data_IF_031108468142
#
_entry.id   IF_031108468142
#
_cell.length_a   1.000
_cell.length_b   1.000
_cell.length_c   1.000
_cell.angle_alpha   90.00
_cell.angle_beta   90.00
_cell.angle_gamma   90.00
#
_symmetry.space_group_name_H-M   'P 1'
#
loop_
_entity.id
_entity.type
_entity.pdbx_description
1 polymer ?
#
# COMPACT_ATOMS: atom_id res chain seq x y z
N UNK A 1 18.92 -7.61 2.36
CA UNK A 1 17.27 -7.03 2.97
C UNK A 1 17.53 -6.90 4.38
N UNK A 2 16.53 -5.20 4.66
CA UNK A 2 16.75 -5.25 5.78
C UNK A 2 15.11 -5.71 6.26
N UNK A 3 15.25 -6.40 7.25
CA UNK A 3 14.40 -7.37 8.21
C UNK A 3 13.18 -6.14 8.44
N UNK A 4 13.79 -5.44 9.19
CA UNK A 4 13.17 -4.32 9.92
C UNK A 4 12.16 -3.78 8.78
N UNK A 5 12.38 -3.39 7.87
CA UNK A 5 11.33 -2.96 7.04
C UNK A 5 9.83 -3.85 6.39
N UNK A 6 10.44 -5.58 6.23
CA UNK A 6 9.58 -6.30 6.13
C UNK A 6 8.80 -6.22 7.61
N UNK A 7 8.86 -6.28 8.46
CA UNK A 7 7.94 -6.16 9.85
C UNK A 7 7.27 -5.04 10.16
N UNK A 8 7.53 -4.24 9.17
CA UNK A 8 6.77 -2.81 9.72
C UNK A 8 5.44 -3.13 9.06
N UNK A 9 5.77 -3.80 7.39
CA UNK A 9 4.40 -3.96 6.84
C UNK A 9 3.34 -4.71 7.56
N UNK A 10 2.24 -4.05 7.48
CA UNK A 10 1.15 -4.96 8.53
C UNK A 10 0.94 -6.41 8.06
N UNK A 11 0.87 -6.39 6.53
CA UNK A 11 0.37 -7.65 5.75
C UNK A 11 1.33 -9.03 6.75
N UNK A 12 2.49 -8.23 6.62
CA UNK A 12 3.86 -9.45 7.00
C UNK A 12 3.37 -10.12 8.16
N UNK A 13 3.73 -9.12 9.26
CA UNK A 13 3.33 -9.27 10.79
C UNK A 13 1.61 -10.03 10.69
N UNK A 14 0.80 -10.04 10.30
CA UNK A 14 -0.34 -11.16 10.36
C UNK A 14 -0.68 -12.17 9.46
N UNK A 15 0.54 -12.35 8.63
CA UNK A 15 0.63 -13.60 7.85
C UNK A 15 1.62 -14.11 8.78
N UNK A 16 2.81 -14.06 9.49
CA UNK A 16 3.45 -14.56 10.68
C UNK A 16 2.56 -15.06 11.80
N UNK A 17 1.61 -14.19 12.42
CA UNK A 17 1.19 -14.84 12.99
C UNK A 17 -0.18 -16.01 12.52
N UNK A 18 -0.59 -15.65 11.37
CA UNK A 18 -1.25 -17.02 11.08
C UNK A 18 -0.70 -18.06 10.38
N UNK A 19 0.62 -18.19 10.29
CA UNK A 19 1.27 -19.26 10.12
C UNK A 19 1.64 -19.52 11.84
N UNK A 20 2.20 -18.91 12.85
CA UNK A 20 1.88 -19.40 14.10
C UNK A 20 0.44 -20.18 14.55
N UNK A 21 -0.41 -19.44 14.25
CA UNK A 21 -1.90 -20.21 14.52
C UNK A 21 -1.85 -21.36 13.38
N UNK A 22 -1.81 -21.74 12.29
CA UNK A 22 -1.53 -22.72 11.42
C UNK A 22 -0.99 -23.85 11.93
N UNK A 23 0.56 -23.71 13.27
CA UNK A 23 0.91 -24.46 13.43
C UNK A 23 0.21 -25.03 14.48
N UNK A 24 -0.06 -24.06 15.23
CA UNK A 24 -1.35 -24.49 16.78
C UNK A 24 -2.01 -25.29 16.29
N UNK A 25 -2.53 -25.00 15.12
CA UNK A 25 -3.98 -25.91 14.51
C UNK A 25 -3.68 -27.05 13.86
N UNK A 26 -2.17 -27.27 13.55
CA UNK A 26 -1.54 -28.34 13.59
C UNK A 26 -1.83 -29.20 14.56
N UNK A 27 -1.17 -29.21 15.58
CA UNK A 27 -0.21 -29.73 16.65
C UNK A 27 -2.24 -30.43 17.28
N UNK A 28 -2.71 -29.05 17.52
CA UNK A 28 -4.24 -29.73 17.91
C UNK A 28 -4.92 -30.60 17.47
N UNK A 29 -4.97 -31.03 15.76
CA UNK A 29 -5.38 -31.79 14.97
C UNK A 29 -4.59 -33.30 15.21
N UNK A 30 -3.49 -33.10 15.42
CA UNK A 30 -2.69 -34.27 15.96
C UNK A 30 -2.83 -34.91 17.15
N UNK A 31 -3.30 -34.13 18.25
CA UNK A 31 -3.29 -34.06 19.38
C UNK A 31 -5.16 -34.55 19.41
N UNK A 32 -5.87 -34.53 18.93
CA UNK A 32 -7.66 -34.95 18.35
C UNK A 32 -7.44 -36.35 18.23
N UNK A 33 -6.94 -36.37 16.91
CA UNK A 33 -6.69 -37.76 16.46
C UNK A 33 -6.45 -38.50 17.32
N UNK A 34 -5.36 -38.74 17.95
CA UNK A 34 -4.81 -39.73 18.65
C UNK A 34 -5.52 -40.15 20.13
N UNK A 35 -6.20 -38.76 20.67
CA UNK A 35 -7.26 -39.24 21.63
C UNK A 35 -8.55 -39.34 21.61
N UNK A 36 -9.18 -39.30 19.89
CA UNK A 36 -10.46 -40.28 19.00
C UNK A 36 -9.73 -41.84 18.85
N UNK A 37 -8.38 -41.79 18.62
CA UNK A 37 -7.91 -43.42 18.63
C UNK A 37 -7.78 -43.91 20.19
N UNK A 38 -7.53 -43.38 21.04
CA UNK A 38 -7.61 -43.70 22.50
C UNK A 38 -8.76 -43.71 22.88
N UNK A 39 -10.02 -43.66 22.19
CA UNK A 39 -11.61 -43.95 22.58
C UNK A 39 -12.23 -42.47 23.83
N UNK A 40 -11.35 -41.51 24.04
CA UNK A 40 -11.30 -40.34 24.88
C UNK A 40 -12.82 -39.35 24.63
N UNK A 41 -13.78 -39.48 24.49
CA UNK A 41 -14.69 -38.48 23.39
C UNK A 41 -14.67 -37.21 24.17
N UNK A 42 -15.08 -37.23 25.38
CA UNK A 42 -15.24 -35.90 25.83
C UNK A 42 -14.03 -35.38 26.18
N UNK A 43 -12.53 -35.71 26.15
CA UNK A 43 -11.97 -35.10 25.91
C UNK A 43 -11.26 -34.76 24.69
N UNK A 44 -11.49 -35.37 23.65
CA UNK A 44 -11.38 -34.86 21.86
C UNK A 44 -12.60 -33.96 21.91
N UNK A 45 -13.70 -33.58 22.38
CA UNK A 45 -14.66 -32.68 22.12
C UNK A 45 -13.89 -31.10 22.38
N UNK A 46 -13.39 -31.30 23.78
CA UNK A 46 -12.68 -29.88 24.10
C UNK A 46 -11.63 -29.20 22.87
N UNK A 47 -10.63 -30.23 22.51
CA UNK A 47 -9.57 -30.50 21.52
C UNK A 47 -9.91 -29.97 20.31
N UNK A 48 -11.20 -30.45 20.24
CA UNK A 48 -11.78 -30.23 18.24
C UNK A 48 -12.54 -28.48 18.60
N UNK A 49 -13.05 -28.40 19.89
CA UNK A 49 -13.15 -26.74 19.86
C UNK A 49 -12.75 -25.84 19.83
N UNK A 50 -10.90 -26.39 20.27
CA UNK A 50 -9.31 -25.42 20.28
C UNK A 50 -8.89 -25.38 19.10
N UNK A 51 -9.33 -26.53 18.25
CA UNK A 51 -8.70 -26.87 16.89
C UNK A 51 -9.61 -25.88 15.88
N UNK A 52 -10.70 -25.98 15.89
CA UNK A 52 -11.23 -25.04 15.50
C UNK A 52 -11.43 -23.65 15.11
N UNK A 53 -11.33 -22.94 16.32
CA UNK A 53 -11.52 -21.47 17.09
C UNK A 53 -9.69 -21.49 16.61
N UNK A 54 -8.46 -22.39 16.41
CA UNK A 54 -7.35 -21.75 16.22
C UNK A 54 -7.34 -21.89 14.56
N UNK A 55 -8.29 -22.57 13.77
CA UNK A 55 -8.41 -22.73 12.81
C UNK A 55 -8.79 -21.43 11.86
N UNK A 56 -10.18 -21.00 12.57
CA UNK A 56 -10.84 -20.18 12.64
C UNK A 56 -10.15 -18.69 12.23
N UNK A 57 -9.22 -18.79 13.34
CA UNK A 57 -8.15 -17.26 13.73
C UNK A 57 -7.18 -17.62 12.67
N UNK A 58 -6.21 -18.31 12.11
CA UNK A 58 -5.37 -18.67 11.20
C UNK A 58 -6.30 -18.05 9.81
N UNK A 59 -7.69 -18.35 9.17
CA UNK A 59 -7.85 -17.76 8.20
C UNK A 59 -8.16 -16.21 8.43
N UNK A 60 -8.98 -15.78 9.61
CA UNK A 60 -8.76 -14.40 9.51
C UNK A 60 -8.15 -13.49 9.97
N UNK A 61 -6.66 -13.94 10.19
CA UNK A 61 -5.34 -13.28 10.17
C UNK A 61 -4.77 -13.61 8.83
N UNK A 62 -4.91 -14.33 7.72
CA UNK A 62 -4.46 -14.73 6.50
C UNK A 62 -5.44 -14.16 5.55
N UNK A 63 -6.44 -13.77 5.83
CA UNK A 63 -7.43 -13.06 5.09
C UNK A 63 -7.08 -11.35 5.58
N UNK A 64 -7.10 -11.18 6.43
CA UNK A 64 -6.75 -9.79 6.77
C UNK A 64 -5.36 -9.51 6.60
N UNK A 65 -4.44 -9.97 6.45
CA UNK A 65 -3.06 -9.83 5.71
C UNK A 65 -3.14 -10.00 4.26
N UNK A 66 -4.31 -10.77 3.58
CA UNK A 66 -3.65 -10.38 2.16
C UNK A 66 -4.56 -9.42 1.99
N UNK A 67 -5.90 -8.92 2.66
CA UNK A 67 -6.74 -7.52 2.74
C UNK A 67 -5.57 -6.00 2.89
N UNK A 68 -4.99 -6.43 3.59
CA UNK A 68 -3.66 -5.59 4.06
C UNK A 68 -2.60 -5.43 2.85
N UNK A 69 -2.70 -6.02 1.79
CA UNK A 69 -1.60 -5.89 0.96
C UNK A 69 -0.74 -4.61 0.07
N UNK A 70 -0.24 -4.44 0.26
CA UNK A 70 0.06 -2.88 -0.49
C UNK A 70 -0.08 -1.89 0.35
N UNK A 71 -0.40 -1.73 1.57
CA UNK A 71 -0.65 -0.99 2.45
C UNK A 71 0.40 -1.04 3.86
N UNK A 72 0.85 0.34 4.01
CA UNK A 72 2.24 0.59 5.22
C UNK A 72 1.24 1.93 5.86
N UNK A 73 2.26 1.72 7.34
CA UNK A 73 1.82 2.50 8.13
C UNK A 73 2.25 3.94 7.91
N UNK A 74 1.27 4.58 8.30
CA UNK A 74 1.63 6.04 8.55
C UNK A 74 1.96 6.53 9.64
N UNK A 75 2.66 6.97 9.59
CA UNK A 75 3.02 7.98 10.23
C UNK A 75 3.15 9.25 10.66
N UNK A 76 3.98 10.44 11.15
CA UNK A 76 3.44 11.90 11.24
C UNK A 76 3.90 12.19 9.59
N UNK A 77 4.56 12.19 8.88
CA UNK A 77 5.50 12.01 7.60
C UNK A 77 6.24 10.92 7.55
N UNK A 78 5.86 10.05 6.35
CA UNK A 78 6.14 8.98 5.81
C UNK A 78 6.93 9.49 3.87
N UNK A 79 8.10 9.09 4.21
CA UNK A 79 8.37 9.22 2.71
C UNK A 79 7.72 8.08 2.25
N UNK A 80 7.22 8.37 0.75
CA UNK A 80 6.29 7.45 0.00
C UNK A 80 6.98 6.95 -1.20
N UNK A 81 7.63 7.50 -1.87
CA UNK A 81 8.08 7.18 -3.00
C UNK A 81 8.81 8.32 -3.60
N UNK A 82 10.45 8.06 -3.73
CA UNK A 82 11.25 8.86 -4.74
C UNK A 82 11.05 8.47 -6.72
N UNK A 83 11.35 9.64 -7.31
CA UNK A 83 10.92 9.47 -8.90
C UNK A 83 11.92 9.57 -9.57
N UNK A 84 12.87 9.33 -10.35
CA UNK A 84 14.00 9.96 -11.32
C UNK A 84 13.45 10.05 -12.16
N UNK A 85 12.97 11.46 -13.42
CA UNK A 85 12.97 11.32 -14.79
C UNK A 85 13.71 11.63 -15.73
N UNK A 86 13.63 10.32 -16.66
CA UNK A 86 14.42 10.42 -18.05
C UNK A 86 13.78 11.00 -19.45
N UNK A 87 13.94 11.56 -19.84
CA UNK A 87 13.77 12.09 -21.50
C UNK A 87 13.53 10.92 -21.93
N UNK A 88 13.04 10.42 -22.65
CA UNK A 88 13.17 9.37 -24.13
C UNK A 88 12.79 10.07 -25.12
N UNK A 89 11.91 10.90 -25.66
CA UNK A 89 11.67 12.12 -26.67
C UNK A 89 10.41 13.08 -26.10
N UNK A 90 10.45 13.86 -27.23
CA UNK A 90 9.44 15.14 -26.71
C UNK A 90 8.43 14.26 -25.87
N UNK A 91 7.71 14.69 -24.62
CA UNK A 91 6.80 14.60 -23.36
C UNK A 91 6.76 13.08 -23.51
N UNK A 92 7.55 12.36 -23.56
CA UNK A 92 7.94 10.90 -23.05
C UNK A 92 8.81 10.27 -22.33
N UNK A 93 8.12 9.69 -21.06
CA UNK A 93 9.54 10.09 -20.34
C UNK A 93 9.86 8.34 -19.62
N UNK A 94 10.77 8.33 -19.36
CA UNK A 94 10.74 7.03 -18.27
C UNK A 94 11.45 7.58 -17.28
N UNK A 95 9.75 6.37 -16.25
CA UNK A 95 9.98 7.12 -14.88
C UNK A 95 11.21 6.37 -13.80
N UNK A 96 11.89 6.12 -12.96
CA UNK A 96 12.03 5.11 -12.29
C UNK A 96 11.70 5.72 -11.14
N UNK A 97 10.72 4.49 -10.50
CA UNK A 97 10.27 5.17 -8.95
C UNK A 97 11.06 3.69 -7.92
N UNK A 98 11.45 4.87 -6.83
CA UNK A 98 12.45 3.77 -5.59
C UNK A 98 11.28 4.02 -4.42
N UNK A 99 11.07 3.14 -3.73
CA UNK A 99 10.02 2.97 -2.79
C UNK A 99 10.67 2.72 -1.17
N UNK A 100 10.81 3.45 0.11
CA UNK A 100 11.82 3.07 1.09
C UNK A 100 11.77 1.96 1.20
N UNK A 101 11.27 0.99 1.09
CA UNK A 101 11.62 -1.15 1.00
C UNK A 101 12.64 -1.44 -0.03
N UNK A 102 13.30 -0.19 -0.49
CA UNK A 102 14.49 -0.61 -1.83
C UNK A 102 13.62 -1.31 -3.33
N UNK A 103 12.89 -1.67 -3.03
CA UNK A 103 11.41 -2.00 -4.24
C UNK A 103 11.92 -0.79 -5.22
N UNK A 104 11.96 -1.15 -6.65
CA UNK A 104 12.21 0.13 -7.72
C UNK A 104 11.36 -0.54 -8.74
N UNK A 105 10.75 0.40 -9.76
CA UNK A 105 9.61 -0.17 -10.78
C UNK A 105 9.69 0.97 -11.82
N UNK A 106 10.37 0.91 -13.13
CA UNK A 106 10.42 1.63 -14.16
C UNK A 106 8.94 1.61 -15.16
N UNK A 107 8.98 2.84 -15.13
CA UNK A 107 7.50 3.13 -15.74
C UNK A 107 7.35 4.06 -17.24
N UNK A 108 6.85 4.36 -17.83
CA UNK A 108 7.03 4.90 -19.28
C UNK A 108 5.28 5.91 -18.70
N UNK A 109 5.87 7.82 -18.75
CA UNK A 109 4.75 8.65 -18.81
C UNK A 109 4.99 9.75 -20.00
N UNK A 110 3.70 9.65 -20.67
CA UNK A 110 3.66 10.82 -21.20
C UNK A 110 3.09 12.26 -20.69
N UNK A 111 3.79 12.97 -21.36
CA UNK A 111 3.05 14.76 -20.30
C UNK A 111 4.23 15.41 -20.68
N UNK A 112 3.86 16.75 -19.95
CA UNK A 112 4.95 17.79 -19.35
C UNK A 112 5.09 17.83 -18.01
N UNK A 113 3.88 17.52 -17.17
CA UNK A 113 4.17 17.55 -15.80
C UNK A 113 3.70 15.99 -15.34
N UNK A 114 4.02 15.61 -14.31
CA UNK A 114 3.57 14.46 -13.59
C UNK A 114 3.26 14.97 -11.79
N UNK A 115 1.72 14.09 -11.44
CA UNK A 115 1.20 13.52 -10.37
C UNK A 115 0.82 12.00 -9.49
N UNK A 116 1.09 12.38 -8.30
CA UNK A 116 1.17 11.24 -7.65
C UNK A 116 -0.16 11.05 -6.81
N UNK A 117 -0.65 10.18 -6.43
CA UNK A 117 -1.96 10.34 -5.51
C UNK A 117 -1.81 8.92 -4.93
N UNK A 118 -2.69 9.08 -3.44
CA UNK A 118 -2.67 7.93 -2.82
C UNK A 118 -4.12 8.19 -1.82
N UNK A 119 -4.25 6.94 -0.96
CA UNK A 119 -5.60 6.74 -0.33
C UNK A 119 -5.28 6.52 0.99
N UNK A 120 -5.28 7.43 1.96
CA UNK A 120 -5.05 7.10 3.38
C UNK A 120 -6.61 6.72 3.76
N UNK A 121 -6.29 5.56 4.56
CA UNK A 121 -6.91 4.82 5.34
C UNK A 121 -7.11 5.30 6.86
N UNK A 122 -8.07 6.05 7.62
CA UNK A 122 -7.95 6.04 8.84
C UNK A 122 -8.80 5.42 9.74
N UNK A 123 -8.63 4.94 10.88
CA UNK A 123 -9.45 3.96 12.00
C UNK A 123 -10.67 4.67 12.33
N UNK A 124 -12.03 4.45 12.66
CA UNK A 124 -12.22 4.64 13.20
C UNK A 124 -12.70 3.99 14.96
N UNK A 125 -13.66 4.96 15.55
CA UNK A 125 -13.61 4.20 17.02
C UNK A 125 -13.88 2.23 16.67
N UNK A 126 -13.72 1.49 17.70
CA UNK A 126 -12.86 1.87 18.42
C UNK A 126 -11.32 1.83 18.54
N UNK A 127 -10.99 1.20 16.96
CA UNK A 127 -9.30 1.08 16.58
C UNK A 127 -8.35 2.32 16.65
N UNK A 128 -9.13 3.74 16.75
CA UNK A 128 -8.65 4.72 17.12
C UNK A 128 -7.96 4.74 18.48
N UNK A 129 -8.84 4.70 19.15
CA UNK A 129 -8.51 4.79 20.44
C UNK A 129 -7.25 3.61 21.08
N UNK A 130 -7.22 2.17 20.10
CA UNK A 130 -5.72 1.66 20.51
C UNK A 130 -4.57 2.01 19.70
N UNK A 131 -4.60 3.42 19.49
CA UNK A 131 -3.30 3.90 18.77
C UNK A 131 -2.93 3.05 17.61
N UNK A 132 -3.84 2.59 16.52
CA UNK A 132 -3.76 1.80 15.44
C UNK A 132 -2.85 2.80 14.32
N UNK A 133 -2.24 2.81 14.14
CA UNK A 133 -1.66 4.01 13.04
C UNK A 133 -2.25 4.11 11.38
N UNK A 134 -2.99 4.99 11.03
CA UNK A 134 -3.46 4.74 9.80
C UNK A 134 -2.55 4.37 8.74
N UNK A 135 -3.44 3.95 7.60
CA UNK A 135 -2.65 3.34 6.22
C UNK A 135 -2.85 3.91 5.48
N UNK A 136 -1.92 3.25 4.42
CA UNK A 136 -1.95 4.84 2.88
C UNK A 136 -1.46 3.46 1.77
N UNK A 137 -1.79 4.12 0.74
CA UNK A 137 -1.29 3.51 -0.05
C UNK A 137 -0.87 4.56 -1.69
N UNK A 138 -0.04 4.02 -2.36
CA UNK A 138 -0.46 4.89 -3.58
C UNK A 138 -1.78 4.33 -4.53
N UNK A 139 -2.55 5.10 -5.21
CA UNK A 139 -3.62 5.47 -5.96
C UNK A 139 -2.68 5.15 -7.70
N UNK A 140 -2.59 6.52 -8.15
CA UNK A 140 -2.50 6.22 -9.23
C UNK A 140 -1.32 7.31 -9.40
N UNK A 141 -0.50 7.38 -10.95
CA UNK A 141 0.21 8.26 -11.13
C UNK A 141 -0.01 8.81 -12.70
N UNK A 142 -0.44 9.81 -12.90
CA UNK A 142 -0.64 10.58 -14.23
C UNK A 142 -0.10 11.37 -14.34
N UNK A 143 0.28 11.78 -16.16
CA UNK A 143 1.17 12.35 -16.89
C UNK A 143 0.13 13.80 -17.08
N UNK A 144 0.18 14.73 -17.17
CA UNK A 144 -0.30 16.25 -17.61
C UNK A 144 0.26 16.85 -18.70
N UNK A 145 -0.09 17.36 -19.93
CA UNK A 145 0.15 18.22 -20.90
C UNK A 145 0.19 19.53 -20.40
N UNK A 146 0.70 20.65 -20.74
CA UNK A 146 0.65 22.11 -20.49
C UNK A 146 -0.67 22.80 -21.22
N UNK A 147 -0.70 22.43 -22.51
CA UNK A 147 -1.16 22.78 -23.45
C UNK A 147 -2.84 22.37 -23.31
N UNK A 148 -3.96 23.03 -23.16
CA UNK A 148 -5.30 22.65 -23.23
C UNK A 148 -5.65 21.98 -24.40
N UNK A 149 -5.39 21.97 -25.69
CA UNK A 149 -6.07 21.67 -26.85
C UNK A 149 -5.05 20.31 -26.87
N UNK A 150 -3.86 20.00 -26.61
CA UNK A 150 -3.29 18.93 -26.46
C UNK A 150 -3.06 17.86 -25.28
N UNK A 151 -3.94 18.41 -24.18
CA UNK A 151 -4.50 17.44 -23.30
C UNK A 151 -5.46 16.76 -22.88
N UNK A 152 -6.39 17.01 -23.51
CA UNK A 152 -7.42 16.72 -24.72
C UNK A 152 -7.62 15.94 -25.59
N UNK A 153 -6.63 16.11 -26.47
CA UNK A 153 -6.22 15.20 -27.35
C UNK A 153 -5.40 14.37 -27.66
N UNK A 154 -4.13 14.50 -27.41
CA UNK A 154 -3.20 13.90 -27.10
C UNK A 154 -3.05 12.51 -25.93
N UNK A 155 -2.74 11.12 -26.33
CA UNK A 155 -2.39 9.87 -25.45
C UNK A 155 -1.80 10.48 -24.02
N UNK A 156 -3.24 10.35 -23.13
CA UNK A 156 -3.10 10.55 -22.09
C UNK A 156 -2.62 9.67 -20.99
N UNK A 157 -1.06 9.25 -19.99
CA UNK A 157 -0.99 7.96 -19.14
C UNK A 157 -1.89 8.05 -17.74
N UNK A 158 -2.12 7.19 -17.29
CA UNK A 158 -2.19 7.26 -16.07
C UNK A 158 -1.85 5.76 -15.59
N UNK A 159 -1.25 5.22 -14.48
CA UNK A 159 -0.83 4.23 -14.02
C UNK A 159 -1.21 4.11 -12.43
N UNK A 160 -1.82 3.04 -12.71
CA UNK A 160 -2.49 2.84 -11.38
C UNK A 160 -1.28 2.14 -10.48
N UNK A 161 -1.33 1.98 -9.32
CA UNK A 161 -0.26 0.71 -8.34
C UNK A 161 -0.91 0.09 -7.68
N UNK A 162 -2.57 -0.58 -8.70
CA UNK A 162 -3.06 -1.34 -8.39
C UNK A 162 -4.16 -1.66 -7.53
N UNK A 163 -5.01 -2.16 -8.25
CA UNK A 163 -5.99 -2.46 -7.26
C UNK A 163 -5.04 -3.86 -6.57
N UNK A 164 -5.15 -3.65 -4.98
CA UNK A 164 -5.82 -5.16 -4.22
C UNK A 164 -6.44 -5.68 -5.05
N UNK A 165 -6.49 -6.79 -5.08
CA UNK A 165 -7.35 -7.27 -5.81
C UNK A 165 -8.99 -7.13 -5.56
N UNK A 166 -9.67 -8.43 -5.51
CA UNK A 166 -10.94 -8.10 -5.12
C UNK A 166 -11.16 -8.95 -3.43
N UNK A 167 -9.76 -9.18 -2.54
CA UNK A 167 -8.87 -8.72 -1.42
C UNK A 167 -8.38 -7.60 -1.33
N UNK A 168 -9.16 -6.64 -1.52
CA UNK A 168 -8.55 -5.16 -0.80
C UNK A 168 -9.40 -4.53 0.47
N UNK A 169 -8.46 -4.12 1.33
CA UNK A 169 -9.21 -3.86 2.78
C UNK A 169 -10.43 -2.43 1.82
N UNK A 170 -10.19 -1.18 1.33
CA UNK A 170 -11.31 -0.45 1.01
C UNK A 170 -12.99 -0.80 -0.01
N UNK A 171 -12.06 -2.13 -0.99
CA UNK A 171 -13.11 -3.03 -1.49
C UNK A 171 -14.32 -3.80 -0.52
N UNK A 172 -13.34 -4.29 0.17
CA UNK A 172 -14.44 -5.30 1.29
C UNK A 172 -14.74 -4.59 1.71
N UNK A 173 -14.15 -3.13 2.30
CA UNK A 173 -15.65 -2.30 3.35
C UNK A 173 -16.64 -2.10 2.46
N UNK A 174 -16.60 -1.30 1.24
CA UNK A 174 -17.77 -1.50 0.76
C UNK A 174 -18.54 -2.35 0.36
N UNK A 175 -18.44 -3.50 -0.16
CA UNK A 175 -18.89 -4.72 -0.28
C UNK A 175 -19.53 -5.49 1.04
N UNK A 176 -19.02 -5.49 2.45
CA UNK A 176 -19.11 -5.99 3.60
C UNK A 176 -18.95 -5.08 4.41
N UNK A 177 -19.76 -4.17 4.56
CA UNK A 177 -19.26 -2.67 5.70
C UNK A 177 -20.11 -3.35 7.13
N UNK A 178 -20.59 -4.43 7.40
CA UNK A 178 -20.79 -4.67 8.89
C UNK A 178 -19.68 -5.45 9.25
N UNK A 179 -19.24 -6.11 8.29
CA UNK A 179 -17.81 -6.98 8.84
C UNK A 179 -16.25 -6.67 9.21
N UNK A 180 -16.34 -5.64 8.03
CA UNK A 180 -15.17 -5.04 8.07
C UNK A 180 -15.01 -4.03 9.09
N UNK A 181 -14.12 -3.38 9.82
CA UNK A 181 -14.02 -2.01 10.47
C UNK A 181 -14.04 -0.90 9.85
N UNK A 182 -15.01 -0.17 10.50
CA UNK A 182 -14.95 1.76 10.12
C UNK A 182 -14.04 2.22 9.93
N UNK A 183 -13.94 2.91 8.48
CA UNK A 183 -12.60 3.50 8.37
C UNK A 183 -13.08 4.78 7.59
N UNK A 184 -12.86 5.38 7.56
CA UNK A 184 -12.65 6.77 7.30
C UNK A 184 -11.52 6.49 5.90
N UNK A 185 -11.82 7.21 4.60
CA UNK A 185 -11.15 7.37 3.37
C UNK A 185 -10.52 9.00 3.63
N UNK A 186 -9.63 9.64 2.59
CA UNK A 186 -8.66 10.73 2.44
C UNK A 186 -8.04 9.84 1.23
N UNK A 187 -8.36 11.17 0.25
CA UNK A 187 -7.17 11.07 -1.03
C UNK A 187 -6.15 12.29 -0.96
N UNK A 188 -5.28 11.50 -1.16
CA UNK A 188 -4.26 12.52 -0.96
C UNK A 188 -4.05 12.79 -2.81
N UNK A 189 -3.87 13.91 -2.80
CA UNK A 189 -3.04 14.34 -4.05
C UNK A 189 -1.72 15.40 -3.96
N UNK A 190 -1.15 15.12 -4.85
CA UNK A 190 0.13 16.02 -5.09
C UNK A 190 -0.61 16.76 -5.56
N UNK A 191 0.63 18.47 -5.83
CA UNK A 191 0.56 19.44 -7.36
C UNK A 191 1.26 18.38 -8.32
N UNK A 192 0.56 18.92 -9.63
CA UNK A 192 2.04 18.69 -10.42
C UNK A 192 3.25 18.80 -10.72
N UNK A 193 4.13 18.79 -10.98
CA UNK A 193 5.47 19.17 -11.24
C UNK A 193 5.79 18.86 -12.67
N UNK A 194 6.60 19.84 -12.98
CA UNK A 194 7.08 19.82 -14.31
C UNK A 194 8.08 18.56 -14.58
N UNK A 195 8.35 17.66 -15.34
CA UNK A 195 9.30 16.89 -15.82
C UNK A 195 10.23 17.03 -16.38
N UNK A 196 11.28 17.26 -15.83
CA UNK A 196 12.77 17.92 -16.28
C UNK A 196 13.72 16.46 -16.74
N UNK A 197 14.81 16.88 -17.41
CA UNK A 197 15.63 15.80 -17.64
C UNK A 197 16.85 15.23 -16.53
N UNK A 198 16.96 14.27 -16.29
CA UNK A 198 17.77 13.65 -14.69
C UNK A 198 17.15 14.85 -13.84
N UNK A 199 15.74 14.84 -14.06
CA UNK A 199 14.96 15.21 -12.50
C UNK A 199 14.67 14.30 -11.09
N UNK A 200 15.02 14.75 -10.60
CA UNK A 200 14.52 13.92 -8.97
C UNK A 200 13.99 14.74 -8.14
N UNK A 201 12.93 13.57 -7.85
CA UNK A 201 12.44 14.37 -6.94
C UNK A 201 11.71 13.44 -5.83
N UNK A 202 11.89 14.19 -4.90
CA UNK A 202 10.91 13.00 -3.33
C UNK A 202 9.35 13.09 -3.38
N UNK A 203 8.74 12.57 -2.84
CA UNK A 203 7.30 12.34 -2.01
C UNK A 203 7.19 11.71 -0.79
N UNK A 204 6.24 12.85 0.00
CA UNK A 204 6.07 12.61 1.30
C UNK A 204 4.49 12.35 1.59
N UNK A 205 3.84 11.39 2.44
CA UNK A 205 2.99 12.28 2.90
C UNK A 205 2.45 12.41 4.36
N UNK A 206 1.84 13.07 4.76
CA UNK A 206 1.73 13.53 6.45
C UNK A 206 0.34 12.52 6.46
N UNK A 207 0.17 12.45 8.00
CA UNK A 207 -0.63 11.86 8.65
C UNK A 207 -2.08 12.64 8.37
N UNK A 208 -1.94 13.79 8.15
CA UNK A 208 -3.63 14.50 7.72
C UNK A 208 -4.15 14.36 6.19
N UNK A 209 -3.03 13.07 5.66
CA UNK A 209 -3.55 12.81 4.27
C UNK A 209 -2.54 13.68 3.05
N UNK A 210 -2.01 14.89 3.12
CA UNK A 210 -1.72 15.77 2.53
C UNK A 210 -0.37 15.21 1.93
N UNK A 211 -0.42 14.61 0.77
CA UNK A 211 0.43 14.89 -0.48
C UNK A 211 1.53 15.80 -0.89
N UNK A 212 2.76 15.33 -0.40
CA UNK A 212 4.22 16.92 -1.13
C UNK A 212 4.96 15.94 -1.37
N UNK A 213 4.85 16.78 -3.06
CA UNK A 213 5.94 16.21 -3.73
C UNK A 213 7.32 17.82 -3.67
N UNK A 214 8.51 17.25 -3.92
CA UNK A 214 9.21 18.45 -4.21
C UNK A 214 10.38 17.88 -5.07
N UNK A 215 11.05 19.08 -5.96
CA UNK A 215 12.21 18.67 -6.58
C UNK A 215 13.20 18.97 -5.84
N UNK A 216 14.44 17.83 -5.66
CA UNK A 216 15.33 18.40 -5.01
C UNK A 216 16.38 19.65 -5.81
N UNK A 217 17.22 20.24 -4.91
CA UNK A 217 17.72 21.58 -5.65
C UNK A 217 18.57 22.07 -7.07
N UNK A 218 18.64 20.67 -7.51
CA UNK A 218 19.31 20.67 -9.00
C UNK A 218 18.12 21.05 -9.76
N UNK A 219 16.70 19.64 -9.59
CA UNK A 219 15.61 19.82 -10.56
C UNK A 219 14.75 20.99 -10.48
N UNK A 220 15.13 21.31 -8.88
CA UNK A 220 14.46 22.82 -9.18
C UNK A 220 14.98 23.85 -9.78
N UNK A 221 16.20 24.23 -9.55
CA UNK A 221 17.09 25.04 -10.83
C UNK A 221 16.88 24.86 -12.04
N UNK A 222 16.64 23.94 -12.77
CA UNK A 222 16.10 23.30 -14.26
C UNK A 222 14.83 23.40 -14.12
N UNK A 223 14.09 23.27 -13.52
CA UNK A 223 12.42 23.71 -13.50
C UNK A 223 12.39 25.51 -13.15
N UNK A 224 12.99 26.50 -12.77
CA UNK A 224 13.02 27.63 -12.58
C UNK A 224 13.85 28.26 -13.87
N UNK A 225 14.71 27.66 -14.54
CA UNK A 225 15.74 28.06 -15.69
C UNK A 225 15.23 27.05 -16.59
N UNK A 226 13.62 26.80 -17.36
CA UNK A 226 13.79 26.18 -18.56
C UNK A 226 14.79 26.07 -19.49
N UNK A 227 15.60 26.80 -19.86
CA UNK A 227 16.20 27.45 -20.53
C UNK A 227 17.90 28.19 -20.50
N UNK A 228 18.78 27.63 -20.20
CA UNK A 228 19.80 28.68 -20.21
C UNK A 228 19.72 29.54 -21.59
N UNK A 229 20.35 30.44 -21.41
CA UNK A 229 20.12 31.44 -22.90
C UNK A 229 21.40 31.15 -23.78
#
# INVERSE_FOLDING_TARGET
MDWSALLRMPMTVLLVLAAVFALITLVQLVALRQRLQDGRHLAASWRALLCVSAFALTLLLAGAGLALRGYRLLGEEAPVVEIDARILSPQRWALTLSWPDGSTRQLRLAGDAWRVEAIVLKWKLPALLAGVPPLYRLDRLSGRYDDPAQEAAAPRTVIGFGEAGAFDLLNLQKQYPRWVPEIDTVYGSGAFLPLVDGGHYAVSLMRTGALVARPDAATAEKISHPLGG
#
